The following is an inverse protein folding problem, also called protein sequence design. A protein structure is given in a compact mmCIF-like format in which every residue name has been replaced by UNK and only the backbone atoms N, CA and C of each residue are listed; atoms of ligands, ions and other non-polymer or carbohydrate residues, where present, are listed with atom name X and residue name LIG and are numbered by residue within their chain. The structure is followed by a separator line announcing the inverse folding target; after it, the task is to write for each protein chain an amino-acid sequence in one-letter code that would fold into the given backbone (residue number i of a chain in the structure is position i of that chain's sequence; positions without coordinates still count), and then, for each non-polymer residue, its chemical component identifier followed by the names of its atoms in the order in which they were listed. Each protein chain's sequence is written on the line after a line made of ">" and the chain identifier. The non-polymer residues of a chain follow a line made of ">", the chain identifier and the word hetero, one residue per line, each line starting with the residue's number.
data_IF_096878223994
#
_entry.id   IF_096878223994
#
_cell.length_a   1.000
_cell.length_b   1.000
_cell.length_c   1.000
_cell.angle_alpha   90.00
_cell.angle_beta   90.00
_cell.angle_gamma   90.00
#
_symmetry.space_group_name_H-M   'P 1'
#
loop_
_entity.id
_entity.type
_entity.pdbx_description
1 polymer ?
#
# COMPACT_ATOMS: atom_id res chain seq x y z
N UNK A 1 13.65 -3.65 -10.75
CA UNK A 1 12.66 -4.06 -9.68
C UNK A 1 11.19 -3.01 -10.09
N UNK A 2 10.02 -3.76 -9.10
CA UNK A 2 8.36 -2.78 -9.64
C UNK A 2 8.46 -2.93 -7.97
N UNK A 3 7.13 -2.05 -7.71
CA UNK A 3 5.96 -2.18 -7.05
C UNK A 3 4.64 -2.69 -7.41
N UNK A 4 4.52 -3.28 -6.74
CA UNK A 4 2.84 -3.52 -6.99
C UNK A 4 1.80 -3.89 -6.02
N UNK A 5 0.39 -3.65 -6.47
CA UNK A 5 -0.52 -3.83 -5.15
C UNK A 5 -0.50 -5.56 -4.77
N UNK A 6 -0.28 -6.03 -3.65
CA UNK A 6 -0.63 -7.29 -2.70
C UNK A 6 -1.90 -7.51 -2.46
N UNK A 7 -2.59 -8.54 -2.56
CA UNK A 7 -4.05 -8.94 -2.35
C UNK A 7 -3.93 -9.81 -1.14
N UNK A 8 -2.82 -10.11 -1.14
CA UNK A 8 -2.45 -10.66 0.89
C UNK A 8 -1.70 -9.69 2.08
N UNK A 9 -1.56 -8.92 1.62
CA UNK A 9 -1.12 -7.87 2.27
C UNK A 9 -2.04 -7.23 3.60
N UNK A 10 -1.30 -6.86 4.75
CA UNK A 10 -1.83 -6.54 6.04
C UNK A 10 -2.96 -5.72 5.68
N UNK A 11 -3.20 -4.41 5.41
CA UNK A 11 -4.18 -3.72 5.18
C UNK A 11 -4.93 -4.11 4.15
N UNK A 12 -4.86 -4.79 3.05
CA UNK A 12 -5.74 -5.56 2.21
C UNK A 12 -6.63 -6.09 2.74
N UNK A 13 -6.54 -7.16 3.93
CA UNK A 13 -6.78 -8.29 4.45
C UNK A 13 -7.64 -7.62 5.89
N UNK A 14 -7.75 -6.35 6.04
CA UNK A 14 -8.55 -5.26 7.43
C UNK A 14 -8.98 -4.91 6.33
N UNK A 15 -8.86 -3.85 5.33
CA UNK A 15 -9.74 -2.94 4.63
C UNK A 15 -10.91 -3.56 3.93
N UNK A 16 -10.15 -5.13 2.76
CA UNK A 16 -10.93 -5.39 2.66
C UNK A 16 -11.89 -4.40 1.07
N UNK A 17 -12.65 -4.75 0.89
CA UNK A 17 -13.41 -3.76 -0.34
C UNK A 17 -13.33 -2.61 -0.39
N UNK A 18 -12.64 -1.94 1.07
CA UNK A 18 -12.75 -0.46 1.51
C UNK A 18 -10.93 -0.07 1.15
N UNK A 19 -10.05 -1.38 0.71
CA UNK A 19 -8.73 -1.05 0.40
C UNK A 19 -8.27 0.22 -0.33
N UNK A 20 -7.21 1.24 0.48
CA UNK A 20 -6.86 2.53 -0.82
C UNK A 20 -5.79 1.91 -1.44
N UNK A 21 -5.22 0.67 -2.00
CA UNK A 21 -4.92 0.45 -3.54
C UNK A 21 -5.94 0.21 -4.57
N UNK A 22 -7.06 -0.15 -4.22
CA UNK A 22 -8.10 -0.01 -5.28
C UNK A 22 -8.21 1.31 -6.25
N UNK A 23 -7.78 1.69 -7.40
CA UNK A 23 -7.83 2.31 -8.07
C UNK A 23 -7.62 2.05 -9.44
N UNK A 24 -8.39 2.94 -10.40
CA UNK A 24 -8.77 2.93 -11.53
C UNK A 24 -7.38 2.82 -12.27
N UNK A 25 -6.28 3.68 -11.93
CA UNK A 25 -4.94 3.47 -12.74
C UNK A 25 -4.53 1.58 -12.27
N UNK A 26 -4.94 1.11 -11.24
CA UNK A 26 -4.48 -0.51 -11.03
C UNK A 26 -5.57 -0.98 -11.66
N UNK A 27 -4.81 -1.46 -12.80
CA UNK A 27 -5.68 -2.72 -13.78
C UNK A 27 -5.16 -4.52 -12.98
N UNK A 28 -3.73 -4.49 -12.47
CA UNK A 28 -3.45 -5.73 -12.04
C UNK A 28 -3.16 -5.46 -10.82
N UNK A 29 -3.69 -6.49 -9.66
CA UNK A 29 -3.26 -6.82 -8.37
C UNK A 29 -2.70 -7.93 -8.06
N UNK A 30 -1.54 -8.22 -7.38
CA UNK A 30 -0.55 -9.66 -7.47
C UNK A 30 -1.17 -10.11 -6.18
N UNK A 31 -0.23 -11.34 -5.70
CA UNK A 31 0.03 -12.04 -4.59
C UNK A 31 1.22 -12.65 -5.21
N UNK A 32 1.62 -12.84 -4.19
CA UNK A 32 3.34 -14.03 -4.21
C UNK A 32 3.27 -15.21 -5.13
N UNK A 33 2.21 -15.86 -5.32
CA UNK A 33 2.01 -17.06 -6.44
C UNK A 33 1.97 -16.75 -7.68
N UNK A 34 0.89 -15.51 -8.16
CA UNK A 34 0.97 -15.56 -9.32
C UNK A 34 1.85 -14.21 -9.86
N UNK A 35 2.70 -13.56 -8.85
CA UNK A 35 3.95 -12.88 -9.42
C UNK A 35 5.51 -13.94 -9.60
N UNK A 36 5.21 -15.24 -9.19
CA UNK A 36 5.99 -16.02 -9.15
C UNK A 36 5.76 -16.99 -10.31
N UNK A 37 4.41 -17.23 -10.52
CA UNK A 37 4.04 -17.52 -12.14
C UNK A 37 4.77 -16.76 -13.27
N UNK A 38 4.50 -15.63 -13.33
CA UNK A 38 4.18 -14.46 -14.50
C UNK A 38 5.91 -14.14 -14.39
N UNK A 39 6.62 -13.82 -13.58
CA UNK A 39 7.92 -14.14 -13.30
C UNK A 39 8.80 -15.23 -14.03
N UNK A 40 8.48 -16.31 -14.18
CA UNK A 40 8.59 -17.46 -14.65
C UNK A 40 8.60 -17.63 -16.32
N UNK A 41 6.94 -17.64 -16.40
CA UNK A 41 7.01 -17.25 -17.65
C UNK A 41 7.53 -16.26 -18.79
N UNK A 42 7.99 -15.29 -17.92
CA UNK A 42 8.62 -14.23 -18.87
C UNK A 42 10.28 -14.24 -18.58
N UNK A 43 10.77 -15.42 -18.23
CA UNK A 43 12.41 -15.71 -18.11
C UNK A 43 13.28 -14.31 -16.71
N UNK A 44 11.94 -14.63 -16.11
CA UNK A 44 12.70 -13.92 -14.76
C UNK A 44 12.73 -14.71 -13.38
N UNK A 45 13.23 -14.77 -12.14
CA UNK A 45 13.35 -15.30 -11.06
C UNK A 45 13.17 -13.79 -10.21
N UNK A 46 12.26 -14.04 -9.08
CA UNK A 46 12.16 -13.03 -7.89
C UNK A 46 12.96 -13.46 -6.96
N UNK A 47 14.24 -12.76 -6.65
CA UNK A 47 15.21 -13.36 -5.68
C UNK A 47 15.01 -12.03 -4.66
N UNK A 48 14.11 -11.26 -4.27
CA UNK A 48 13.39 -10.42 -3.41
C UNK A 48 11.67 -9.52 -3.33
N UNK A 49 10.96 -10.21 -2.46
CA UNK A 49 9.71 -9.56 -2.37
C UNK A 49 9.15 -9.37 -0.88
N UNK A 50 9.27 -8.26 -0.26
CA UNK A 50 8.37 -8.00 1.08
C UNK A 50 7.79 -6.44 0.86
N UNK A 51 7.05 -6.00 1.57
CA UNK A 51 5.60 -5.36 1.70
C UNK A 51 6.83 -3.90 1.82
N UNK A 52 6.23 -2.66 0.81
CA UNK A 52 7.24 -1.77 0.56
C UNK A 52 6.87 -0.60 1.82
N UNK A 53 7.52 -0.28 2.17
CA UNK A 53 7.57 0.67 3.13
C UNK A 53 7.63 2.57 3.10
N UNK A 54 6.62 3.19 3.55
CA UNK A 54 6.31 4.57 3.45
C UNK A 54 6.38 5.34 3.94
N UNK A 55 7.41 6.48 4.70
CA UNK A 55 7.43 6.84 5.74
C UNK A 55 6.58 8.25 5.29
N UNK A 56 5.67 8.77 5.97
CA UNK A 56 4.30 9.26 5.48
C UNK A 56 4.04 10.32 6.99
N UNK A 57 3.63 11.25 6.61
CA UNK A 57 3.18 12.49 7.84
C UNK A 57 1.49 11.71 8.12
N UNK A 58 1.19 12.28 9.36
CA UNK A 58 -0.18 12.64 9.98
C UNK A 58 -1.29 13.28 9.14
N UNK A 59 -0.26 14.31 8.94
CA UNK A 59 -1.19 15.42 7.91
C UNK A 59 -1.43 14.66 6.29
N UNK A 60 -0.55 14.27 5.57
CA UNK A 60 -0.94 13.45 4.75
C UNK A 60 -1.77 12.61 4.81
N UNK A 61 -1.72 11.84 5.63
CA UNK A 61 -2.68 10.67 6.00
C UNK A 61 -4.08 11.05 5.91
N UNK A 62 -4.51 12.26 6.73
CA UNK A 62 -5.58 12.62 7.37
C UNK A 62 -6.35 13.20 5.81
N UNK A 63 -5.06 13.93 4.76
CA UNK A 63 -5.59 14.65 3.55
C UNK A 63 -6.14 13.60 2.52
N UNK A 64 -5.00 12.56 2.89
CA UNK A 64 -5.58 11.42 1.83
C UNK A 64 -7.00 10.73 2.40
N UNK A 65 -7.65 10.66 3.69
CA UNK A 65 -9.14 10.44 3.92
C UNK A 65 -9.74 10.96 3.55
N UNK A 66 -9.69 12.42 3.53
CA UNK A 66 -10.63 13.78 3.52
C UNK A 66 -10.94 13.79 1.64
N UNK A 67 -10.53 13.01 0.86
CA UNK A 67 -10.32 12.78 -0.22
C UNK A 67 -11.37 11.84 -0.54
N UNK A 68 -10.41 10.53 -0.46
CA UNK A 68 -11.20 9.31 -0.07
C UNK A 68 -11.88 8.68 1.39
N UNK A 69 -13.14 9.26 1.18
CA UNK A 69 -13.50 9.24 2.96
C UNK A 69 -14.27 7.91 3.29
N UNK A 70 -13.30 7.09 4.65
CA UNK A 70 -13.79 6.23 5.25
C UNK A 70 -14.90 6.21 6.54
N UNK A 71 -15.77 6.16 6.68
CA UNK A 71 -16.22 6.24 7.95
C UNK A 71 -16.18 4.37 8.99
N UNK A 72 -15.17 5.03 10.32
CA UNK A 72 -15.47 6.37 10.84
C UNK A 72 -13.75 6.89 10.62
N UNK A 73 -13.01 6.40 10.20
CA UNK A 73 -11.16 7.11 9.95
C UNK A 73 -11.46 7.91 9.51
N UNK A 74 -11.99 8.43 8.69
CA UNK A 74 -12.06 9.96 8.19
C UNK A 74 -12.07 10.98 9.59
N UNK A 75 -12.85 10.67 10.20
CA UNK A 75 -13.55 11.37 11.38
C UNK A 75 -12.36 11.34 12.55
N UNK A 76 -11.97 10.02 12.88
CA UNK A 76 -10.78 10.11 14.10
C UNK A 76 -9.39 11.15 13.24
N UNK A 77 -8.68 10.54 11.83
CA UNK A 77 -8.25 11.88 11.33
C UNK A 77 -8.59 13.31 11.89
N UNK A 78 -9.64 13.37 11.34
CA UNK A 78 -9.57 14.53 11.33
C UNK A 78 -9.91 16.02 12.38
N UNK A 79 -10.00 14.83 13.95
CA UNK A 79 -9.96 15.04 14.98
C UNK A 79 -8.50 15.05 15.63
N UNK A 80 -7.72 13.79 15.39
CA UNK A 80 -6.48 14.64 15.63
C UNK A 80 -5.31 15.34 14.73
N UNK A 81 -6.30 15.96 13.38
CA UNK A 81 -5.89 16.86 12.98
C UNK A 81 -5.50 18.64 13.29
N UNK A 82 -6.27 18.39 14.40
CA UNK A 82 -6.68 19.66 15.53
C UNK A 82 -5.04 20.12 16.07
N UNK A 83 -4.50 18.45 16.22
CA UNK A 83 -3.03 18.96 16.97
C UNK A 83 -1.83 19.09 16.16
N UNK A 84 -1.72 20.29 16.01
CA UNK A 84 -0.51 20.15 15.35
C UNK A 84 0.87 19.84 15.38
N UNK A 85 1.28 19.66 16.56
CA UNK A 85 2.53 18.76 16.82
C UNK A 85 2.46 17.31 15.80
N UNK A 86 1.49 16.67 16.37
CA UNK A 86 1.42 15.34 15.27
C UNK A 86 1.21 15.15 14.36
N UNK A 87 0.65 16.50 13.41
CA UNK A 87 0.56 16.14 12.34
C UNK A 87 1.74 16.75 11.02
N UNK A 88 3.17 17.19 12.20
CA UNK A 88 3.96 16.81 11.55
C UNK A 88 5.40 15.31 11.71
N UNK A 89 4.72 14.36 12.53
CA UNK A 89 5.35 13.38 12.93
C UNK A 89 5.29 12.23 11.56
N UNK A 90 6.07 12.05 11.67
CA UNK A 90 6.80 10.82 10.26
C UNK A 90 6.83 9.16 10.92
N UNK A 91 6.08 9.18 10.18
CA UNK A 91 6.30 7.11 10.61
C UNK A 91 6.28 6.47 9.47
N UNK A 92 6.54 5.07 9.65
CA UNK A 92 6.88 4.07 8.62
C UNK A 92 5.35 3.43 8.64
N UNK A 93 5.07 3.12 7.38
CA UNK A 93 3.66 2.53 7.19
C UNK A 93 3.69 1.59 5.23
N UNK A 94 2.91 0.67 6.02
CA UNK A 94 2.58 -0.04 4.89
C UNK A 94 1.31 -0.02 4.18
N UNK A 95 0.97 0.24 3.02
CA UNK A 95 -0.40 0.38 2.48
C UNK A 95 -0.72 -0.53 1.48
N UNK A 96 0.15 -1.59 1.40
CA UNK A 96 0.23 -3.08 0.98
C UNK A 96 0.27 -3.89 -0.36
N UNK A 97 0.91 -2.54 -0.47
CA UNK A 97 2.10 -2.63 -2.14
C UNK A 97 3.16 -3.25 -1.46
N UNK A 98 4.02 -4.46 -2.08
CA UNK A 98 4.94 -5.01 -2.17
C UNK A 98 6.07 -4.37 -3.33
N UNK A 99 7.30 -4.40 -2.68
CA UNK A 99 9.13 -4.04 -3.56
C UNK A 99 9.27 -5.84 -3.96
N UNK A 100 8.77 -5.92 -5.19
CA UNK A 100 10.00 -6.72 -5.65
C UNK A 100 10.99 -6.58 -6.69
N UNK A 101 11.99 -7.51 -6.55
CA UNK A 101 13.41 -7.60 -7.28
C UNK A 101 13.35 -9.00 -8.23
N UNK A 102 13.63 -8.41 -9.66
CA UNK A 102 13.58 -9.70 -10.58
C UNK A 102 15.05 -9.52 -11.26
N UNK A 103 15.16 -11.03 -11.47
CA UNK A 103 16.43 -10.90 -11.83
C UNK A 103 16.55 -11.84 -13.38
N UNK A 104 16.96 -11.54 -14.43
CA UNK A 104 16.60 -12.23 -15.64
C UNK A 104 17.62 -13.19 -15.80
N UNK A 105 16.79 -14.69 -16.15
CA UNK A 105 17.04 -15.98 -15.84
C UNK A 105 18.09 -16.14 -17.75
#
# INVERSE_FOLDING_TARGET
>A
MITVPETTSFTHNIMKSKWTQYKLEHLFYFNKKNMEMIAKRTGFEIIYMKPAVKTMTLKYITNQFNVYKLFPITQIFNIVNHIPIINTLRFNITLGESLIILKKV
#
